data_IF_891669776259
#
_entry.id   IF_891669776259
#
_cell.length_a   1.000
_cell.length_b   1.000
_cell.length_c   1.000
_cell.angle_alpha   90.00
_cell.angle_beta   90.00
_cell.angle_gamma   90.00
#
_symmetry.space_group_name_H-M   'P 1'
#
loop_
_entity.id
_entity.type
_entity.pdbx_description
1 polymer ?
#
# COMPACT_ATOMS: atom_id res chain seq x y z
N UNK A 1 -30.21 -31.91 -16.74
CA UNK A 1 -30.87 -30.76 -16.17
C UNK A 1 -30.94 -29.58 -17.04
N UNK A 2 -32.04 -28.47 -17.08
CA UNK A 2 -31.69 -27.05 -17.75
C UNK A 2 -30.18 -26.49 -16.97
N UNK A 3 -29.75 -26.11 -17.69
CA UNK A 3 -28.01 -25.47 -17.54
C UNK A 3 -28.09 -24.38 -16.86
N UNK A 4 -27.84 -24.17 -16.26
CA UNK A 4 -27.84 -22.88 -15.11
C UNK A 4 -27.12 -21.52 -15.75
N UNK A 5 -27.49 -20.56 -15.91
CA UNK A 5 -27.00 -19.30 -17.09
C UNK A 5 -27.16 -18.17 -15.85
N UNK A 6 -27.96 -17.60 -15.43
CA UNK A 6 -28.13 -16.49 -14.90
C UNK A 6 -28.36 -16.62 -12.91
N UNK A 7 -28.13 -16.14 -12.59
CA UNK A 7 -28.38 -15.94 -11.03
C UNK A 7 -28.41 -14.18 -10.94
N UNK A 8 -29.82 -14.38 -10.33
CA UNK A 8 -29.92 -12.94 -9.74
C UNK A 8 -29.87 -13.13 -8.14
N UNK A 9 -28.89 -12.45 -7.96
CA UNK A 9 -28.27 -12.49 -6.42
C UNK A 9 -27.09 -12.76 -6.21
N UNK A 10 -26.56 -13.31 -5.14
CA UNK A 10 -25.36 -14.35 -4.59
C UNK A 10 -25.63 -15.87 -5.07
N UNK A 11 -24.44 -16.15 -5.78
CA UNK A 11 -23.96 -17.84 -5.87
C UNK A 11 -23.49 -18.25 -4.79
N UNK A 12 -23.06 -19.55 -4.00
CA UNK A 12 -22.02 -19.66 -3.21
C UNK A 12 -22.28 -21.24 -3.79
N UNK A 13 -20.91 -21.77 -3.80
CA UNK A 13 -20.51 -22.60 -4.23
C UNK A 13 -19.61 -23.40 -3.37
N UNK A 14 -20.08 -23.82 -1.86
CA UNK A 14 -18.88 -23.94 -1.17
C UNK A 14 -19.26 -25.79 -0.22
N UNK A 15 -17.85 -26.06 -0.31
CA UNK A 15 -17.68 -27.50 0.26
C UNK A 15 -18.22 -27.57 1.83
N UNK A 16 -18.69 -28.56 2.26
CA UNK A 16 -19.30 -28.79 3.50
C UNK A 16 -17.79 -28.60 4.29
N UNK A 17 -17.41 -27.40 5.30
CA UNK A 17 -16.00 -27.61 5.71
C UNK A 17 -16.83 -27.43 7.10
N UNK A 18 -16.44 -28.72 7.85
CA UNK A 18 -16.84 -28.51 9.72
C UNK A 18 -16.38 -28.35 10.01
N UNK A 19 -16.71 -26.99 10.91
CA UNK A 19 -15.52 -26.12 12.02
C UNK A 19 -15.40 -27.27 13.06
N UNK A 20 -14.02 -26.90 13.17
CA UNK A 20 -13.65 -27.35 14.07
C UNK A 20 -12.54 -28.46 14.02
N UNK A 21 -11.71 -28.87 12.76
CA UNK A 21 -10.81 -29.77 12.89
C UNK A 21 -10.42 -29.13 11.70
N UNK A 22 -9.24 -28.78 11.76
CA UNK A 22 -7.58 -27.59 11.48
C UNK A 22 -7.36 -29.22 10.60
N UNK A 23 -7.12 -29.99 10.64
CA UNK A 23 -6.69 -31.41 9.99
C UNK A 23 -7.90 -32.48 9.43
N UNK A 24 -8.88 -32.61 8.86
CA UNK A 24 -9.81 -33.04 8.77
C UNK A 24 -9.69 -33.19 7.53
N UNK A 25 -9.01 -34.02 6.21
CA UNK A 25 -9.23 -33.91 5.44
C UNK A 25 -10.06 -34.76 4.81
N UNK A 26 -11.23 -35.16 5.57
CA UNK A 26 -12.45 -35.91 5.46
C UNK A 26 -13.31 -34.69 4.98
N UNK A 27 -13.33 -33.35 4.60
CA UNK A 27 -14.39 -32.96 4.02
C UNK A 27 -14.24 -33.62 2.65
N UNK A 28 -15.75 -34.20 2.00
CA UNK A 28 -15.50 -34.26 1.33
C UNK A 28 -16.65 -33.90 0.26
N UNK A 29 -15.82 -33.44 -0.82
CA UNK A 29 -16.05 -33.28 -2.49
C UNK A 29 -14.82 -33.44 -2.91
N UNK A 30 -15.17 -34.63 -3.80
CA UNK A 30 -14.08 -35.06 -4.99
C UNK A 30 -14.68 -34.14 -6.34
N UNK A 31 -15.18 -33.01 -6.20
CA UNK A 31 -15.74 -32.06 -7.25
C UNK A 31 -13.69 -31.53 -7.94
N UNK A 32 -13.96 -32.06 -8.99
CA UNK A 32 -12.74 -31.98 -9.16
C UNK A 32 -12.83 -30.59 -10.95
N UNK A 33 -14.34 -30.20 -11.14
CA UNK A 33 -14.39 -29.39 -12.09
C UNK A 33 -15.54 -28.65 -11.91
N UNK A 34 -16.32 -27.56 -12.84
CA UNK A 34 -17.47 -27.23 -12.41
C UNK A 34 -18.10 -27.14 -14.33
N UNK A 35 -18.20 -27.91 -14.16
CA UNK A 35 -18.58 -28.35 -16.08
C UNK A 35 -20.26 -28.32 -16.14
N UNK A 36 -21.02 -28.39 -14.78
CA UNK A 36 -22.11 -28.05 -14.47
C UNK A 36 -22.63 -26.70 -15.00
N UNK A 37 -21.60 -26.11 -14.79
CA UNK A 37 -21.66 -24.56 -14.52
C UNK A 37 -21.42 -23.92 -15.79
N UNK A 38 -21.20 -24.49 -16.60
CA UNK A 38 -20.35 -24.24 -18.09
C UNK A 38 -21.14 -23.19 -18.78
N UNK A 39 -22.74 -22.68 -18.68
CA UNK A 39 -23.33 -22.13 -18.86
C UNK A 39 -23.96 -20.58 -18.40
N UNK A 40 -22.97 -20.75 -16.92
CA UNK A 40 -23.05 -19.66 -16.29
C UNK A 40 -22.61 -18.22 -16.71
N UNK A 41 -23.93 -17.56 -17.08
CA UNK A 41 -23.41 -16.38 -17.68
C UNK A 41 -22.99 -14.56 -16.93
N UNK A 42 -24.11 -15.16 -15.92
CA UNK A 42 -24.70 -13.96 -15.38
C UNK A 42 -25.10 -14.62 -13.55
N UNK A 43 -24.04 -13.32 -12.80
CA UNK A 43 -24.52 -13.66 -11.70
C UNK A 43 -24.71 -12.00 -10.71
N UNK A 44 -25.52 -11.35 -10.49
CA UNK A 44 -25.89 -10.39 -10.42
C UNK A 44 -24.87 -9.96 -8.95
N UNK A 45 -25.01 -10.69 -7.64
CA UNK A 45 -24.46 -10.28 -6.89
C UNK A 45 -22.91 -11.12 -6.99
N UNK A 46 -22.77 -11.47 -5.84
CA UNK A 46 -21.30 -12.28 -5.22
C UNK A 46 -21.27 -13.59 -5.64
N UNK A 47 -20.35 -14.07 -6.56
CA UNK A 47 -20.16 -15.43 -6.67
C UNK A 47 -18.62 -15.65 -5.92
N UNK A 48 -19.03 -16.93 -5.08
CA UNK A 48 -17.96 -17.19 -4.27
C UNK A 48 -17.85 -18.75 -4.09
N UNK A 49 -16.39 -19.39 -4.30
CA UNK A 49 -16.52 -20.44 -4.35
C UNK A 49 -14.76 -20.86 -3.27
N UNK A 50 -15.56 -21.58 -2.73
CA UNK A 50 -14.82 -21.64 -1.61
C UNK A 50 -14.66 -23.46 -0.71
N UNK A 51 -13.29 -23.74 -0.59
CA UNK A 51 -12.71 -24.93 0.54
C UNK A 51 -13.14 -26.02 -0.40
N UNK A 52 -12.33 -25.82 -1.54
CA UNK A 52 -12.04 -26.78 -2.66
C UNK A 52 -10.98 -27.37 -2.58
N UNK A 53 -10.44 -28.83 -2.46
CA UNK A 53 -9.29 -29.42 -2.10
C UNK A 53 -8.76 -29.85 -3.61
N UNK A 54 -9.45 -30.40 -4.23
CA UNK A 54 -9.59 -31.07 -6.00
C UNK A 54 -9.74 -30.63 -6.57
N UNK A 55 -10.62 -28.99 -6.26
CA UNK A 55 -11.29 -28.47 -8.05
C UNK A 55 -9.95 -28.03 -8.71
N UNK A 56 -9.60 -28.63 -9.78
CA UNK A 56 -8.44 -28.17 -10.60
C UNK A 56 -8.17 -26.99 -11.19
N UNK A 57 -9.53 -26.53 -11.94
CA UNK A 57 -9.84 -26.25 -12.77
C UNK A 57 -11.37 -24.88 -12.66
N UNK A 58 -11.17 -23.89 -13.20
CA UNK A 58 -12.32 -23.10 -12.97
C UNK A 58 -12.19 -22.42 -14.84
N UNK A 59 -11.78 -22.92 -15.55
CA UNK A 59 -11.78 -22.39 -16.72
C UNK A 59 -13.07 -21.78 -17.60
N UNK A 60 -14.25 -22.61 -16.69
CA UNK A 60 -15.31 -22.41 -16.91
C UNK A 60 -16.23 -20.62 -16.76
N UNK A 61 -15.53 -20.22 -15.83
CA UNK A 61 -15.45 -18.77 -15.11
C UNK A 61 -15.70 -17.94 -16.95
N UNK A 62 -15.03 -18.30 -17.72
CA UNK A 62 -14.90 -17.38 -19.52
C UNK A 62 -15.85 -17.09 -19.56
N UNK A 63 -17.20 -17.79 -19.47
CA UNK A 63 -18.36 -17.81 -19.82
C UNK A 63 -19.19 -16.64 -19.26
N UNK A 64 -18.48 -16.07 -17.80
CA UNK A 64 -19.05 -14.66 -17.38
C UNK A 64 -18.94 -13.72 -18.34
N UNK A 65 -20.11 -13.29 -18.13
CA UNK A 65 -20.33 -12.01 -18.91
C UNK A 65 -20.80 -10.62 -18.12
N UNK A 66 -21.32 -10.83 -16.75
CA UNK A 66 -21.65 -10.01 -15.95
C UNK A 66 -21.85 -10.81 -14.80
N UNK A 67 -21.18 -9.90 -13.20
CA UNK A 67 -20.36 -10.07 -12.07
C UNK A 67 -20.73 -9.39 -11.29
N UNK A 68 -21.07 -9.53 -10.06
CA UNK A 68 -21.48 -8.38 -8.98
C UNK A 68 -19.96 -8.70 -8.40
N UNK A 69 -19.31 -9.31 -7.97
CA UNK A 69 -18.37 -9.77 -7.05
C UNK A 69 -17.97 -11.23 -7.37
N UNK A 70 -16.68 -11.66 -7.22
CA UNK A 70 -15.96 -12.38 -7.20
C UNK A 70 -14.88 -12.89 -5.66
N UNK A 71 -15.47 -13.79 -5.19
CA UNK A 71 -14.75 -14.60 -3.83
C UNK A 71 -14.14 -15.95 -4.11
N UNK A 72 -12.88 -16.21 -4.34
CA UNK A 72 -11.79 -17.61 -4.49
C UNK A 72 -11.34 -17.84 -2.79
N UNK A 73 -11.64 -18.68 -1.94
CA UNK A 73 -11.04 -19.49 -1.13
C UNK A 73 -10.70 -20.70 -0.67
N UNK A 74 -9.59 -20.93 -0.44
CA UNK A 74 -9.00 -22.19 -0.19
C UNK A 74 -9.54 -23.04 -1.28
N UNK A 75 -9.17 -22.90 -2.76
CA UNK A 75 -8.95 -23.73 -3.69
C UNK A 75 -7.65 -24.48 -3.72
N UNK A 76 -7.19 -25.30 -3.38
CA UNK A 76 -5.73 -26.00 -3.23
C UNK A 76 -4.86 -26.71 -4.73
N UNK A 77 -5.84 -26.81 -5.16
CA UNK A 77 -5.26 -28.03 -6.74
C UNK A 77 -5.85 -27.06 -7.82
N UNK A 78 -6.56 -25.65 -7.82
CA UNK A 78 -6.72 -25.23 -8.98
C UNK A 78 -5.70 -24.74 -9.60
N UNK A 79 -4.83 -25.21 -10.44
CA UNK A 79 -3.56 -24.19 -11.59
C UNK A 79 -4.02 -23.87 -12.17
N UNK A 80 -5.19 -24.27 -12.65
CA UNK A 80 -5.82 -23.29 -14.28
C UNK A 80 -5.51 -21.70 -14.08
N UNK A 81 -5.41 -21.13 -14.76
CA UNK A 81 -5.71 -19.38 -15.11
C UNK A 81 -7.10 -19.05 -14.62
N UNK A 82 -7.56 -18.54 -14.30
CA UNK A 82 -9.08 -17.90 -13.87
C UNK A 82 -9.10 -16.89 -15.24
N UNK A 83 -9.95 -17.12 -15.65
CA UNK A 83 -9.96 -16.27 -16.75
C UNK A 83 -11.56 -15.64 -16.65
N UNK A 84 -11.94 -14.12 -16.65
CA UNK A 84 -12.94 -13.45 -16.56
C UNK A 84 -12.73 -12.33 -17.59
N UNK A 85 -12.08 -12.61 -18.65
CA UNK A 85 -11.80 -10.85 -19.46
C UNK A 85 -13.00 -10.51 -19.60
N UNK A 86 -14.08 -11.49 -20.17
CA UNK A 86 -15.03 -10.72 -20.84
C UNK A 86 -16.42 -10.61 -19.85
N UNK A 87 -15.96 -10.45 -18.75
CA UNK A 87 -16.71 -10.20 -17.70
C UNK A 87 -16.95 -8.65 -17.84
N UNK A 88 -18.38 -8.14 -17.53
CA UNK A 88 -18.27 -6.59 -17.00
C UNK A 88 -18.63 -6.57 -15.61
N UNK A 89 -18.05 -6.02 -14.35
CA UNK A 89 -18.55 -6.14 -12.86
C UNK A 89 -19.56 -4.92 -12.93
N UNK A 90 -20.51 -5.15 -11.97
CA UNK A 90 -21.72 -4.12 -11.91
C UNK A 90 -22.66 -4.98 -11.04
N UNK A 91 -22.31 -4.59 -9.47
CA UNK A 91 -23.17 -4.77 -8.41
C UNK A 91 -24.34 -4.19 -8.29
N UNK A 92 -25.29 -4.70 -7.96
CA UNK A 92 -26.76 -3.80 -8.24
C UNK A 92 -27.30 -3.89 -6.81
N UNK A 93 -26.24 -4.34 -5.73
CA UNK A 93 -26.65 -4.57 -4.04
C UNK A 93 -25.20 -3.70 -3.38
N UNK A 94 -24.45 -3.16 -4.31
CA UNK A 94 -23.38 -2.48 -3.37
C UNK A 94 -22.72 -1.41 -4.67
N UNK A 95 -22.28 -0.22 -4.33
CA UNK A 95 -21.61 0.48 -5.55
C UNK A 95 -19.61 0.30 -5.30
N UNK A 96 -19.55 -1.10 -5.18
CA UNK A 96 -18.02 -1.36 -5.57
C UNK A 96 -18.24 -3.00 -5.49
N UNK A 97 -17.59 -3.23 -6.56
CA UNK A 97 -17.51 -4.55 -6.71
C UNK A 97 -16.26 -5.02 -6.37
N UNK A 98 -16.08 -6.14 -5.75
CA UNK A 98 -14.61 -6.55 -5.28
C UNK A 98 -14.62 -7.92 -5.78
N UNK A 99 -13.18 -8.56 -6.42
CA UNK A 99 -12.27 -9.70 -6.38
C UNK A 99 -11.82 -9.88 -4.84
N UNK A 100 -11.36 -11.01 -4.95
CA UNK A 100 -11.08 -11.69 -3.90
C UNK A 100 -10.58 -13.01 -3.79
N UNK A 101 -9.14 -13.20 -3.90
CA UNK A 101 -8.55 -14.49 -3.70
C UNK A 101 -7.88 -14.74 -2.51
N UNK A 102 -8.18 -15.70 -1.44
CA UNK A 102 -6.88 -16.09 -0.69
C UNK A 102 -7.33 -17.55 -0.72
N UNK A 103 -5.82 -17.72 -0.17
CA UNK A 103 -5.36 -19.24 0.36
C UNK A 103 -5.65 -20.13 -0.97
N UNK A 104 -5.53 -20.08 -2.38
CA UNK A 104 -5.61 -20.91 -3.17
C UNK A 104 -4.24 -20.87 -3.68
N UNK A 105 -3.46 -21.97 -3.00
CA UNK A 105 -2.13 -22.47 -3.54
C UNK A 105 -1.28 -22.42 -4.48
N UNK A 106 -2.22 -23.03 -5.76
CA UNK A 106 -2.02 -23.80 -7.01
C UNK A 106 -1.86 -22.81 -7.94
N UNK A 107 -3.01 -21.08 -7.71
CA UNK A 107 -3.69 -20.19 -8.48
C UNK A 107 -2.42 -19.61 -9.37
N UNK A 108 -1.96 -19.72 -10.32
CA UNK A 108 -0.60 -18.57 -10.72
C UNK A 108 -1.15 -17.66 -11.77
N UNK A 109 -2.71 -17.52 -11.95
CA UNK A 109 -3.06 -15.89 -13.22
C UNK A 109 -3.90 -15.67 -13.38
N UNK A 110 -4.94 -14.72 -12.84
CA UNK A 110 -5.82 -13.91 -12.81
C UNK A 110 -5.78 -13.45 -14.14
N UNK A 111 -6.86 -13.95 -15.08
CA UNK A 111 -6.98 -12.46 -16.44
C UNK A 111 -8.35 -11.98 -16.72
N UNK A 112 -8.03 -10.76 -16.16
CA UNK A 112 -9.59 -9.29 -16.51
C UNK A 112 -9.68 -8.83 -17.87
N UNK A 113 -10.38 -7.77 -17.40
CA UNK A 113 -10.41 -6.44 -18.55
C UNK A 113 -9.11 -5.49 -18.16
N UNK A 114 -8.21 -4.89 -18.81
CA UNK A 114 -7.44 -3.97 -18.23
C UNK A 114 -8.01 -3.06 -17.57
N UNK A 115 -9.16 -2.79 -17.47
CA UNK A 115 -9.94 -1.37 -16.91
C UNK A 115 -10.49 -2.09 -15.59
N UNK A 116 -10.65 -2.39 -14.50
CA UNK A 116 -11.25 -2.62 -13.62
C UNK A 116 -11.49 -1.08 -12.63
N UNK A 117 -11.49 0.06 -12.96
CA UNK A 117 -11.47 1.43 -12.20
C UNK A 117 -12.41 1.43 -11.18
N UNK A 118 -13.91 0.31 -11.47
CA UNK A 118 -14.80 0.28 -10.64
C UNK A 118 -14.60 -0.57 -9.62
N UNK A 119 -13.66 -1.32 -9.33
CA UNK A 119 -13.38 -2.85 -8.82
C UNK A 119 -12.05 -2.71 -7.57
N UNK A 120 -12.12 -3.42 -6.80
CA UNK A 120 -11.41 -3.33 -5.46
C UNK A 120 -10.93 -4.86 -5.94
N UNK A 121 -9.68 -4.92 -5.83
CA UNK A 121 -8.89 -6.21 -6.01
C UNK A 121 -8.27 -6.25 -4.72
N UNK A 122 -8.52 -7.75 -4.17
CA UNK A 122 -7.32 -8.08 -3.05
C UNK A 122 -7.29 -9.62 -3.19
N UNK A 123 -5.99 -9.38 -2.99
CA UNK A 123 -5.15 -11.02 -3.48
C UNK A 123 -4.39 -11.33 -2.44
N UNK A 124 -5.03 -11.83 -1.46
CA UNK A 124 -3.80 -12.81 -0.09
C UNK A 124 -3.36 -14.03 -0.59
N UNK A 125 -2.10 -13.96 -1.31
CA UNK A 125 -1.30 -15.16 -1.54
C UNK A 125 -0.57 -15.62 -0.85
N UNK A 126 -0.03 -15.41 0.30
CA UNK A 126 0.32 -16.09 1.53
C UNK A 126 0.42 -17.63 1.16
N UNK A 127 -0.54 -18.00 1.26
CA UNK A 127 -0.78 -19.26 1.09
C UNK A 127 0.06 -19.73 -0.54
N UNK A 128 0.28 -19.27 -1.56
CA UNK A 128 0.50 -19.46 -2.88
C UNK A 128 1.88 -18.50 -2.81
N UNK A 129 2.76 -18.80 -3.89
CA UNK A 129 3.75 -18.34 -4.09
C UNK A 129 3.62 -17.01 -4.68
N UNK A 130 2.54 -16.97 -5.58
CA UNK A 130 2.68 -15.78 -6.61
C UNK A 130 0.99 -16.06 -7.15
N UNK A 131 0.45 -14.93 -7.56
CA UNK A 131 -0.52 -14.67 -8.74
C UNK A 131 -0.13 -13.83 -9.47
N UNK A 132 0.05 -14.14 -10.86
CA UNK A 132 0.13 -12.78 -11.60
C UNK A 132 -1.35 -12.46 -12.39
N UNK A 133 -1.86 -11.19 -13.16
CA UNK A 133 -2.45 -10.13 -12.79
C UNK A 133 -2.43 -9.79 -14.01
N UNK A 134 -3.33 -8.91 -15.26
CA UNK A 134 -2.58 -8.22 -16.16
C UNK A 134 -3.83 -6.68 -16.36
N UNK A 135 -4.48 -6.48 -15.22
CA UNK A 135 -5.11 -5.31 -15.33
C UNK A 135 -4.67 -4.19 -15.02
N UNK A 136 -4.78 -2.96 -15.32
CA UNK A 136 -3.69 -1.63 -15.11
C UNK A 136 -4.66 -0.31 -14.65
N UNK A 137 -5.94 -1.00 -14.52
CA UNK A 137 -6.49 0.19 -13.59
C UNK A 137 -6.92 -0.42 -12.97
N UNK A 138 -7.42 0.13 -11.37
CA UNK A 138 -8.20 -0.49 -10.39
C UNK A 138 -8.45 0.67 -9.56
N UNK A 139 -9.47 0.34 -8.97
CA UNK A 139 -10.49 1.33 -8.23
C UNK A 139 -9.25 1.36 -6.37
N UNK A 140 -9.26 -0.19 -6.17
CA UNK A 140 -8.52 -0.61 -4.77
C UNK A 140 -7.52 -1.34 -5.30
N UNK A 141 -6.05 -1.89 -4.69
CA UNK A 141 -5.49 -2.78 -4.58
C UNK A 141 -4.98 -3.55 -3.65
N UNK A 142 -5.15 -4.81 -2.68
CA UNK A 142 -4.42 -5.21 -1.49
C UNK A 142 -3.78 -6.12 -2.60
N UNK A 143 -2.10 -6.50 -2.51
CA UNK A 143 -1.48 -7.57 -2.52
C UNK A 143 -0.60 -8.49 -1.96
N UNK A 144 -1.05 -9.19 -0.83
CA UNK A 144 0.42 -10.05 -0.09
C UNK A 144 0.55 -11.19 -0.50
N UNK A 145 1.96 -11.49 -0.30
CA UNK A 145 2.68 -12.39 -0.79
C UNK A 145 3.92 -12.74 0.25
N UNK A 146 4.16 -14.26 0.38
CA UNK A 146 5.29 -14.81 1.46
C UNK A 146 6.55 -14.72 0.28
N UNK A 147 6.19 -14.93 -0.68
CA UNK A 147 7.42 -15.12 -1.46
C UNK A 147 8.73 -14.41 -1.90
N UNK A 148 10.08 -14.59 -2.46
CA UNK A 148 11.03 -14.27 -2.26
C UNK A 148 11.46 -13.50 -3.68
N UNK A 149 10.49 -13.11 -4.39
CA UNK A 149 10.63 -12.64 -5.66
C UNK A 149 10.29 -11.00 -6.13
N UNK A 150 11.50 -10.49 -6.91
CA UNK A 150 10.69 -9.22 -7.56
C UNK A 150 9.47 -9.24 -8.28
N UNK A 151 8.23 -8.45 -7.74
CA UNK A 151 7.38 -8.40 -8.63
C UNK A 151 7.16 -7.42 -9.83
N UNK A 152 7.00 -7.73 -11.11
CA UNK A 152 6.54 -6.89 -11.86
C UNK A 152 4.99 -6.50 -11.82
N UNK A 153 4.55 -5.51 -11.34
CA UNK A 153 2.52 -5.45 -11.78
C UNK A 153 2.56 -4.21 -13.11
N UNK A 154 1.81 -4.74 -13.38
CA UNK A 154 1.41 -3.85 -14.77
C UNK A 154 0.52 -2.94 -14.70
N UNK A 155 0.14 -2.84 -13.56
CA UNK A 155 -0.74 -1.04 -12.82
C UNK A 155 -0.31 0.18 -13.33
N UNK A 156 -0.90 0.19 -13.97
CA UNK A 156 -0.88 2.02 -14.10
C UNK A 156 -1.88 3.20 -13.37
N UNK A 157 -2.83 2.63 -12.76
CA UNK A 157 -3.48 3.53 -11.80
C UNK A 157 -4.54 3.06 -11.06
N UNK A 158 -4.05 3.65 -9.90
CA UNK A 158 -5.05 3.33 -8.62
C UNK A 158 -6.05 4.54 -8.19
N UNK A 159 -7.27 4.06 -8.20
CA UNK A 159 -8.30 5.46 -7.91
C UNK A 159 -8.71 5.48 -6.62
N UNK A 160 -7.89 4.56 -5.64
CA UNK A 160 -8.00 4.60 -4.16
C UNK A 160 -6.71 4.10 -3.41
N UNK A 161 -7.16 3.05 -2.91
CA UNK A 161 -6.04 2.92 -1.32
C UNK A 161 -5.27 1.78 -2.70
N UNK A 162 -3.78 1.66 -2.31
CA UNK A 162 -2.93 0.63 -2.49
C UNK A 162 -2.33 0.24 -1.74
N UNK A 163 -2.32 -1.21 -1.33
CA UNK A 163 -1.32 -2.04 -0.49
C UNK A 163 -0.66 -3.17 -1.07
N UNK A 164 0.37 -2.90 -0.80
CA UNK A 164 1.51 -4.47 -1.17
C UNK A 164 2.02 -4.45 0.21
N UNK A 165 1.89 -6.16 0.77
CA UNK A 165 2.56 -6.60 1.19
C UNK A 165 3.91 -8.02 1.15
N UNK A 166 4.82 -7.75 1.62
CA UNK A 166 6.19 -9.26 0.88
C UNK A 166 6.64 -9.49 2.07
N UNK A 167 6.96 -11.39 1.88
CA UNK A 167 7.98 -11.38 2.70
C UNK A 167 9.50 -10.92 2.65
N UNK A 168 10.60 -11.40 3.21
CA UNK A 168 11.35 -11.38 3.25
C UNK A 168 12.08 -11.30 1.63
N UNK A 169 12.83 -10.74 1.27
CA UNK A 169 13.71 -10.24 -0.08
C UNK A 169 12.99 -9.86 -1.10
N UNK A 170 11.34 -10.10 -1.13
CA UNK A 170 10.65 -9.57 -2.36
C UNK A 170 11.37 -8.25 -2.80
N UNK A 171 10.84 -7.78 -3.66
CA UNK A 171 10.78 -6.52 -4.26
C UNK A 171 9.07 -6.02 -4.93
N UNK A 172 9.00 -4.82 -5.65
CA UNK A 172 7.93 -4.30 -6.27
C UNK A 172 8.57 -3.59 -7.52
N UNK A 173 8.08 -3.79 -8.78
CA UNK A 173 7.96 -3.06 -9.85
C UNK A 173 7.05 -2.63 -10.22
N UNK A 174 6.52 -1.28 -10.42
CA UNK A 174 5.59 -0.65 -10.93
C UNK A 174 5.88 0.40 -12.09
N UNK A 175 6.51 0.07 -12.45
CA UNK A 175 7.06 1.63 -13.20
C UNK A 175 6.14 2.13 -14.47
N UNK A 176 5.18 1.71 -14.23
CA UNK A 176 3.89 2.04 -15.17
C UNK A 176 2.84 2.83 -14.58
N UNK A 177 2.97 2.95 -13.00
CA UNK A 177 2.25 3.45 -12.37
C UNK A 177 1.68 5.03 -11.74
N UNK A 178 1.33 5.55 -12.41
CA UNK A 178 1.45 6.88 -12.58
C UNK A 178 0.29 7.66 -11.35
N UNK A 179 -0.01 6.99 -10.57
CA UNK A 179 -0.92 7.66 -9.03
C UNK A 179 -1.61 6.53 -8.96
N UNK A 180 -1.77 6.97 -7.59
CA UNK A 180 -2.42 6.62 -6.16
C UNK A 180 -3.49 7.68 -5.53
N UNK A 181 -4.57 7.79 -6.17
CA UNK A 181 -5.62 8.84 -5.51
C UNK A 181 -6.08 8.48 -4.07
N UNK A 182 -5.86 7.04 -3.23
CA UNK A 182 -6.23 6.94 -2.03
C UNK A 182 -4.57 6.83 -0.92
N UNK A 183 -4.49 5.73 -0.28
CA UNK A 183 -3.46 5.54 0.72
C UNK A 183 -2.59 4.73 -0.33
N UNK A 184 -1.02 4.48 0.08
CA UNK A 184 -0.31 3.94 -0.67
C UNK A 184 0.62 3.39 0.78
N UNK A 185 0.46 2.21 1.14
CA UNK A 185 0.48 1.18 2.04
C UNK A 185 1.96 0.33 1.00
N UNK A 186 3.34 0.48 1.56
CA UNK A 186 4.59 -0.43 1.09
C UNK A 186 5.22 -1.03 2.51
N UNK A 187 4.42 -2.55 2.71
CA UNK A 187 4.64 -3.39 4.41
C UNK A 187 6.15 -4.23 3.53
N UNK A 188 7.33 -4.18 3.37
CA UNK A 188 8.35 -4.74 2.96
C UNK A 188 9.69 -4.99 4.36
N UNK A 189 9.45 -6.38 4.09
CA UNK A 189 10.46 -7.24 4.82
C UNK A 189 12.22 -6.47 4.91
N UNK A 190 12.85 -7.26 6.06
CA UNK A 190 14.08 -6.30 5.90
C UNK A 190 15.20 -6.35 5.07
N UNK A 191 14.60 -7.61 3.82
CA UNK A 191 15.71 -7.39 2.94
C UNK A 191 15.22 -7.46 1.03
N UNK A 192 13.61 -6.33 1.51
CA UNK A 192 14.04 -6.00 -0.21
C UNK A 192 14.45 -5.59 -0.62
N UNK A 193 14.89 -6.22 -2.51
CA UNK A 193 15.94 -5.76 -3.29
C UNK A 193 15.70 -4.81 -4.13
N UNK A 194 14.10 -4.56 -4.55
CA UNK A 194 13.69 -3.22 -5.31
C UNK A 194 12.69 -2.67 -5.27
N UNK A 195 12.21 -1.61 -4.85
CA UNK A 195 10.82 -0.62 -4.64
C UNK A 195 11.12 0.51 -6.53
N UNK A 196 10.09 -0.05 -7.33
CA UNK A 196 10.65 1.08 -8.36
C UNK A 196 9.14 1.36 -9.14
N UNK A 197 9.03 2.64 -8.93
CA UNK A 197 8.19 3.20 -9.17
C UNK A 197 8.11 4.65 -10.32
N UNK A 198 9.14 4.42 -11.55
CA UNK A 198 9.98 5.15 -11.99
C UNK A 198 8.92 6.47 -12.62
N UNK A 199 7.24 5.95 -12.71
CA UNK A 199 6.42 6.90 -13.65
C UNK A 199 5.30 7.32 -11.86
N UNK A 200 5.73 7.39 -10.85
CA UNK A 200 4.60 7.85 -9.80
C UNK A 200 4.83 9.31 -9.70
N UNK A 201 4.10 9.86 -9.84
CA UNK A 201 3.93 11.52 -9.88
C UNK A 201 3.23 11.94 -8.83
N UNK A 202 2.27 10.79 -8.13
CA UNK A 202 1.11 11.70 -6.96
C UNK A 202 0.46 10.24 -6.11
N UNK A 203 0.70 10.93 -4.67
CA UNK A 203 -0.09 9.77 -3.84
C UNK A 203 -1.06 10.89 -3.45
N UNK A 204 -2.48 10.67 -3.45
CA UNK A 204 -3.25 11.32 -2.67
C UNK A 204 -3.66 11.44 -1.60
N UNK A 205 -3.87 10.60 -1.10
CA UNK A 205 -3.50 9.98 0.72
C UNK A 205 -2.22 10.05 1.14
N UNK A 206 -2.45 9.02 2.49
CA UNK A 206 -0.60 9.14 3.14
C UNK A 206 0.01 7.77 2.19
N UNK A 207 1.48 8.38 2.09
CA UNK A 207 2.69 7.05 1.98
C UNK A 207 3.14 6.74 3.19
N UNK A 208 2.32 5.37 3.86
CA UNK A 208 3.22 4.65 4.67
C UNK A 208 4.22 3.56 4.00
N UNK A 209 5.40 3.87 4.50
CA UNK A 209 6.41 2.25 4.04
C UNK A 209 7.18 1.94 5.72
N UNK A 210 7.10 0.56 5.83
CA UNK A 210 7.43 0.13 6.86
C UNK A 210 8.40 -1.08 6.30
N UNK A 211 9.28 -0.83 6.89
CA UNK A 211 10.27 -2.38 6.82
C UNK A 211 12.17 -1.82 6.88
N UNK A 212 12.98 -2.43 7.30
CA UNK A 212 13.63 -1.83 7.35
C UNK A 212 14.89 -2.22 5.70
N UNK A 213 14.94 -1.17 5.30
CA UNK A 213 15.44 -0.74 3.87
C UNK A 213 17.26 -1.10 3.84
N UNK A 214 17.59 -2.16 5.14
CA UNK A 214 18.70 -1.99 5.32
C UNK A 214 19.66 -2.68 4.24
N UNK A 215 19.76 -2.68 3.41
CA UNK A 215 20.39 -3.59 2.34
C UNK A 215 21.24 -2.33 0.63
N UNK A 216 22.50 -2.03 1.45
CA UNK A 216 23.33 -1.47 0.29
C UNK A 216 23.12 -1.26 -1.42
N UNK A 217 22.06 -2.44 -1.59
CA UNK A 217 22.35 -2.64 -2.34
C UNK A 217 20.42 -2.61 -3.36
N UNK A 218 19.74 -1.95 -2.37
CA UNK A 218 18.23 -1.69 -2.48
C UNK A 218 18.39 -0.40 -3.65
N UNK A 219 17.69 -0.91 -4.86
CA UNK A 219 17.15 0.33 -5.89
C UNK A 219 15.77 1.07 -5.10
N UNK A 220 16.04 1.92 -5.22
CA UNK A 220 14.48 2.78 -4.87
C UNK A 220 14.54 3.71 -5.94
N UNK A 221 13.07 3.93 -6.93
CA UNK A 221 12.86 4.77 -7.75
C UNK A 221 11.76 4.99 -7.69
N UNK A 222 11.60 6.43 -7.00
CA UNK A 222 10.25 7.69 -6.59
C UNK A 222 10.53 8.89 -7.54
N UNK A 223 11.60 8.66 -8.60
CA UNK A 223 12.47 9.54 -9.35
C UNK A 223 11.04 10.55 -9.64
N UNK A 224 10.05 10.28 -10.01
CA UNK A 224 8.77 11.17 -10.68
C UNK A 224 7.98 11.53 -9.20
N UNK A 225 7.44 11.34 -8.14
CA UNK A 225 6.90 11.69 -7.55
C UNK A 225 6.86 13.02 -7.09
N UNK A 226 6.21 13.61 -6.97
CA UNK A 226 6.18 15.35 -6.93
C UNK A 226 5.07 15.80 -5.57
N UNK A 227 4.09 14.91 -5.32
CA UNK A 227 3.12 15.09 -4.11
C UNK A 227 2.93 13.85 -3.25
N UNK A 228 2.33 14.16 -1.71
CA UNK A 228 2.41 13.11 -1.21
C UNK A 228 1.30 13.96 -0.18
N UNK A 229 -0.36 13.36 -0.30
CA UNK A 229 -1.55 13.62 0.83
C UNK A 229 -1.91 15.29 0.31
N UNK A 230 -1.89 15.56 -0.85
CA UNK A 230 -2.32 16.95 -1.26
C UNK A 230 -3.43 17.31 -2.03
N UNK A 231 -4.21 15.86 -1.75
CA UNK A 231 -5.86 15.64 -2.44
C UNK A 231 -6.90 16.88 -1.44
N UNK A 232 -7.63 17.53 -2.07
CA UNK A 232 -8.41 17.88 -1.34
C UNK A 232 -9.69 17.67 -0.59
N UNK A 233 -9.71 16.11 -0.96
CA UNK A 233 -10.87 15.29 -0.35
C UNK A 233 -10.56 15.22 0.83
N UNK A 234 -11.52 15.65 1.87
CA UNK A 234 -11.07 15.31 3.32
C UNK A 234 -11.22 14.10 4.05
N UNK A 235 -12.33 13.49 3.34
CA UNK A 235 -12.18 11.89 3.68
C UNK A 235 -10.68 11.14 3.73
N UNK A 236 -9.88 11.52 2.17
CA UNK A 236 -8.13 10.50 2.69
C UNK A 236 -7.32 11.42 3.78
N UNK A 237 -7.70 11.98 4.49
CA UNK A 237 -7.21 12.90 5.45
C UNK A 237 -7.57 12.22 6.72
N UNK A 238 -8.99 11.65 7.04
CA UNK A 238 -9.59 11.09 8.24
C UNK A 238 -9.63 9.50 8.49
N UNK A 239 -9.44 8.62 7.55
CA UNK A 239 -9.38 7.35 6.89
C UNK A 239 -8.38 6.31 7.09
N UNK A 240 -7.29 6.85 8.14
CA UNK A 240 -6.12 5.84 8.43
C UNK A 240 -6.12 4.95 9.53
N UNK A 241 -7.12 4.06 9.05
CA UNK A 241 -7.07 2.77 10.02
C UNK A 241 -6.30 1.46 10.45
N UNK A 242 -5.16 2.40 9.56
CA UNK A 242 -3.74 1.29 9.71
C UNK A 242 -3.01 1.85 11.07
N UNK A 243 -2.86 2.97 11.42
CA UNK A 243 -2.40 3.41 12.51
C UNK A 243 -2.61 2.91 13.71
N UNK A 244 -1.89 2.06 14.66
CA UNK A 244 -2.26 1.55 15.69
C UNK A 244 -1.62 2.59 17.04
N UNK A 245 -1.31 3.57 16.29
CA UNK A 245 -1.49 4.63 17.64
C UNK A 245 -1.85 6.28 17.14
N UNK A 246 -2.44 6.80 17.87
CA UNK A 246 -3.63 8.33 17.69
C UNK A 246 -2.60 9.18 17.24
N UNK A 247 -1.75 9.26 15.76
CA UNK A 247 -1.27 10.40 15.23
C UNK A 247 -2.02 10.41 14.17
N UNK A 248 -1.96 11.91 14.06
CA UNK A 248 -2.83 12.62 13.27
C UNK A 248 -2.10 11.89 12.04
N UNK A 249 -3.40 11.99 10.92
CA UNK A 249 -3.40 10.90 10.08
C UNK A 249 -3.01 11.59 8.62
N UNK A 250 -2.21 11.51 7.83
CA UNK A 250 -1.75 12.18 6.41
C UNK A 250 -0.58 11.70 6.34
N UNK A 251 -0.13 12.55 5.04
CA UNK A 251 1.71 12.52 4.73
C UNK A 251 2.46 11.57 4.51
N UNK A 252 3.39 11.70 4.93
CA UNK A 252 4.65 10.91 4.54
C UNK A 252 5.06 9.89 5.67
N UNK A 253 5.62 8.82 6.36
CA UNK A 253 5.50 8.01 7.21
C UNK A 253 6.73 6.72 6.63
N UNK A 254 7.72 7.39 6.81
CA UNK A 254 8.78 6.09 6.60
C UNK A 254 9.68 5.73 7.61
N UNK A 255 9.68 4.79 8.03
CA UNK A 255 10.41 3.63 8.76
C UNK A 255 11.91 2.74 7.90
N UNK A 256 12.80 3.52 8.28
CA UNK A 256 13.93 2.98 7.42
C UNK A 256 15.17 3.10 8.42
N UNK A 257 16.49 2.21 8.27
CA UNK A 257 17.45 2.78 8.81
C UNK A 257 18.97 2.90 7.82
N UNK A 258 18.86 3.84 6.81
CA UNK A 258 19.44 3.71 5.64
C UNK A 258 19.31 5.37 5.17
N UNK A 259 20.54 5.99 4.85
CA UNK A 259 20.30 7.06 4.21
C UNK A 259 20.36 7.00 2.56
N UNK A 260 19.19 7.50 2.19
CA UNK A 260 18.93 7.76 0.67
C UNK A 260 18.16 9.24 0.29
N UNK A 261 18.45 9.76 -0.83
CA UNK A 261 17.54 10.46 -1.80
C UNK A 261 16.51 9.58 -1.90
N UNK A 262 15.36 9.42 -1.41
CA UNK A 262 14.64 8.65 -1.82
C UNK A 262 13.16 9.37 -3.07
N UNK A 263 13.23 10.72 -2.84
CA UNK A 263 12.62 11.31 -3.28
C UNK A 263 13.24 12.77 -4.01
N UNK A 264 13.88 12.62 -4.86
CA UNK A 264 14.87 13.48 -5.77
C UNK A 264 13.90 14.47 -6.60
N UNK A 265 12.34 14.62 -6.36
CA UNK A 265 11.94 15.92 -7.15
C UNK A 265 10.68 16.00 -6.50
N UNK A 266 10.50 15.56 -5.40
CA UNK A 266 9.46 15.54 -4.37
C UNK A 266 9.53 16.93 -3.15
N UNK A 267 7.62 17.82 -4.14
CA UNK A 267 7.77 19.02 -3.88
C UNK A 267 6.82 19.18 -2.53
N UNK A 268 5.97 18.59 -2.43
CA UNK A 268 4.70 18.98 -1.41
C UNK A 268 4.78 17.84 -0.87
N UNK A 269 4.10 17.94 0.79
CA UNK A 269 3.64 17.17 1.25
C UNK A 269 2.45 17.48 2.04
N UNK A 270 1.64 16.67 1.92
CA UNK A 270 0.05 17.53 2.99
C UNK A 270 0.07 16.49 4.32
N UNK A 271 -1.15 16.69 4.56
CA UNK A 271 -1.89 15.82 5.82
C UNK A 271 -1.13 16.41 7.11
N UNK A 272 -0.47 15.37 7.82
CA UNK A 272 0.20 15.43 9.15
C UNK A 272 1.95 15.60 8.62
N UNK A 273 2.16 15.56 7.60
CA UNK A 273 3.57 16.38 7.10
C UNK A 273 4.39 15.08 6.79
N UNK A 274 5.89 14.95 7.49
CA UNK A 274 6.46 13.78 7.22
C UNK A 274 7.16 12.97 8.83
N UNK A 275 6.96 12.04 8.62
CA UNK A 275 7.45 11.38 10.01
C UNK A 275 8.39 10.28 9.32
N UNK A 276 9.80 10.53 9.76
CA UNK A 276 10.97 9.67 9.70
C UNK A 276 11.35 8.88 10.94
N UNK A 277 11.58 7.41 10.79
CA UNK A 277 12.30 6.67 11.90
C UNK A 277 13.49 5.94 11.70
N UNK A 278 14.65 6.09 11.92
CA UNK A 278 15.99 5.40 12.13
C UNK A 278 16.69 5.53 10.73
N UNK A 279 16.70 7.01 10.21
CA UNK A 279 17.52 7.48 9.41
C UNK A 279 18.76 8.23 10.02
N UNK A 280 20.19 8.35 9.43
CA UNK A 280 21.05 8.80 9.28
C UNK A 280 20.93 10.45 8.85
N UNK A 281 20.71 10.27 7.33
CA UNK A 281 20.04 11.95 6.65
C UNK A 281 19.38 11.69 5.93
N UNK A 282 18.33 12.94 6.31
CA UNK A 282 17.38 12.51 4.86
C UNK A 282 17.49 13.65 4.06
N UNK A 283 17.23 13.27 2.68
CA UNK A 283 17.34 14.67 1.59
C UNK A 283 15.94 14.31 0.88
N UNK A 284 15.38 15.79 0.39
CA UNK A 284 14.27 16.20 -0.39
C UNK A 284 14.85 17.38 -1.06
N UNK A 285 15.49 17.36 -1.95
CA UNK A 285 16.46 18.65 -2.50
C UNK A 285 15.22 19.71 -2.75
N UNK A 286 13.89 19.38 -3.90
CA UNK A 286 12.85 19.99 -4.17
C UNK A 286 11.78 20.32 -3.58
N UNK A 287 11.68 19.78 -1.99
CA UNK A 287 10.32 20.20 -0.96
C UNK A 287 10.27 21.41 -0.88
N UNK A 288 9.31 22.43 -1.57
CA UNK A 288 9.53 23.19 -0.72
C UNK A 288 7.99 23.39 0.10
N UNK A 289 6.96 22.81 0.55
CA UNK A 289 6.26 22.26 1.41
C UNK A 289 5.57 21.11 2.05
N UNK A 290 5.43 21.63 3.45
CA UNK A 290 5.34 20.62 4.70
C UNK A 290 3.98 21.00 5.24
N UNK A 291 2.69 20.50 4.99
CA UNK A 291 1.58 21.35 5.42
C UNK A 291 1.77 21.02 6.89
N UNK A 292 2.23 20.11 7.73
CA UNK A 292 2.24 19.69 8.72
C UNK A 292 3.23 19.55 9.49
N UNK A 293 3.97 18.62 10.17
CA UNK A 293 5.27 18.73 11.28
C UNK A 293 6.38 17.81 10.45
N UNK A 294 7.57 18.16 10.60
CA UNK A 294 8.76 17.29 10.09
C UNK A 294 8.84 16.55 11.67
N UNK A 295 8.67 15.21 12.06
CA UNK A 295 8.80 14.12 12.61
C UNK A 295 10.38 13.21 12.64
N UNK A 296 10.69 13.05 13.56
CA UNK A 296 12.03 12.16 13.61
C UNK A 296 11.37 11.79 14.94
N UNK A 297 11.85 10.41 14.66
CA UNK A 297 11.80 9.23 16.53
C UNK A 297 13.19 8.56 16.00
N UNK A 298 13.83 8.37 17.24
CA UNK A 298 14.54 7.49 17.50
C UNK A 298 15.89 7.11 16.50
N UNK A 299 15.84 8.00 15.39
CA UNK A 299 17.02 7.99 14.59
C UNK A 299 18.11 8.53 15.14
N UNK A 300 18.52 7.48 15.78
CA UNK A 300 19.97 8.08 16.85
C UNK A 300 21.13 8.37 16.07
N UNK A 301 21.08 7.76 14.99
CA UNK A 301 22.36 8.64 13.47
C UNK A 301 21.94 9.57 12.53
N UNK A 302 20.91 10.11 13.17
CA UNK A 302 20.52 11.10 11.96
C UNK A 302 21.06 12.83 12.70
N UNK A 303 21.82 12.82 11.50
CA UNK A 303 22.85 14.36 11.69
C UNK A 303 22.20 15.45 10.88
N UNK A 304 21.98 15.32 9.86
CA UNK A 304 20.77 16.29 8.97
C UNK A 304 19.79 16.51 8.13
N UNK A 305 19.18 17.21 7.89
CA UNK A 305 18.20 17.37 6.61
C UNK A 305 18.68 18.32 5.83
N UNK A 306 18.19 17.72 4.49
CA UNK A 306 18.69 18.78 3.36
C UNK A 306 17.67 18.67 2.23
N UNK A 307 17.26 20.18 2.87
CA UNK A 307 15.97 20.41 2.17
C UNK A 307 16.17 21.92 1.54
N UNK A 308 16.87 22.72 0.79
CA UNK A 308 17.32 23.62 0.48
C UNK A 308 15.93 24.76 -0.04
N UNK A 309 15.14 24.19 -0.26
CA UNK A 309 13.99 24.89 -1.16
C UNK A 309 12.83 24.66 -0.15
N UNK A 310 12.54 24.30 0.80
CA UNK A 310 11.66 24.41 1.87
C UNK A 310 11.54 25.81 2.43
N UNK A 311 10.32 26.43 2.13
CA UNK A 311 9.48 27.70 2.32
C UNK A 311 8.42 27.56 3.36
N UNK A 312 7.81 26.46 3.99
CA UNK A 312 6.65 26.24 4.28
C UNK A 312 6.43 24.82 5.47
N UNK A 313 6.61 25.20 6.88
CA UNK A 313 6.73 24.07 7.52
C UNK A 313 6.11 24.44 9.14
N UNK A 314 4.84 23.74 9.50
CA UNK A 314 3.69 23.93 11.05
C UNK A 314 4.40 24.14 12.00
N UNK A 315 5.69 22.65 11.80
CA UNK A 315 6.12 22.10 13.23
C UNK A 315 7.13 20.99 12.95
N UNK A 316 8.19 21.36 14.36
CA UNK A 316 8.62 20.25 14.84
C UNK A 316 8.59 19.27 15.66
N UNK A 317 8.92 18.07 15.45
CA UNK A 317 8.66 16.91 16.47
C UNK A 317 9.78 15.89 16.42
N UNK A 318 11.00 16.09 17.19
CA UNK A 318 12.17 15.15 17.12
C UNK A 318 12.34 14.97 18.71
N UNK A 319 12.10 13.61 18.68
CA UNK A 319 12.16 12.76 19.90
C UNK A 319 13.40 11.41 19.65
N UNK A 320 14.44 11.65 20.94
CA UNK A 320 15.80 10.82 20.81
C UNK A 320 16.43 10.96 19.78
N UNK A 321 16.66 11.64 18.85
CA UNK A 321 17.60 12.17 17.96
C UNK A 321 19.04 12.33 18.63
N UNK A 322 20.05 11.53 19.47
CA UNK A 322 21.25 11.29 20.22
C UNK A 322 22.22 11.98 19.25
N UNK A 323 22.42 11.84 18.09
CA UNK A 323 23.62 12.65 16.76
C UNK A 323 23.16 14.26 16.33
N UNK A 324 21.98 14.55 16.63
CA UNK A 324 21.38 15.71 15.77
C UNK A 324 21.28 16.61 16.95
N UNK A 325 22.27 17.89 15.96
CA UNK A 325 22.52 19.38 16.96
C UNK A 325 22.11 20.47 16.35
N UNK A 326 22.59 20.56 14.99
CA UNK A 326 22.07 21.70 14.45
C UNK A 326 20.79 21.88 13.99
N UNK A 327 19.55 22.83 14.45
CA UNK A 327 18.46 23.36 14.41
C UNK A 327 18.43 24.86 13.51
N UNK A 328 19.88 25.05 12.57
CA UNK A 328 19.81 26.53 12.05
C UNK A 328 18.63 26.30 10.99
N UNK A 329 18.58 25.15 10.18
CA UNK A 329 17.28 24.92 9.07
C UNK A 329 16.39 25.64 9.38
N UNK A 330 15.92 25.37 10.89
CA UNK A 330 14.28 26.00 11.35
C UNK A 330 14.58 27.48 11.89
N UNK A 331 15.54 28.08 11.43
CA UNK A 331 15.31 29.89 12.16
C UNK A 331 14.32 30.66 11.47
N UNK A 332 14.67 30.30 9.58
CA UNK A 332 13.52 31.18 9.06
C UNK A 332 11.95 31.04 9.63
N UNK A 333 11.43 29.83 9.83
CA UNK A 333 10.24 29.05 9.98
C UNK A 333 9.64 29.66 11.33
N UNK A 334 10.77 29.44 12.23
CA UNK A 334 10.64 30.45 13.68
C UNK A 334 10.75 32.06 13.59
N UNK A 335 10.94 32.82 12.96
CA UNK A 335 11.23 34.23 12.31
C UNK A 335 10.00 34.30 11.76
N UNK A 336 9.59 33.80 10.86
CA UNK A 336 8.03 34.11 10.10
C UNK A 336 6.93 33.26 10.65
N UNK A 337 7.45 33.34 12.17
CA UNK A 337 6.21 32.48 12.69
C UNK A 337 5.09 31.67 12.07
N UNK A 338 5.61 30.73 11.01
CA UNK A 338 5.68 29.18 10.64
C UNK A 338 5.18 27.99 11.86
N UNK A 339 5.87 28.09 12.47
CA UNK A 339 5.97 27.00 13.78
C UNK A 339 5.68 28.14 14.78
N UNK A 340 5.32 27.46 15.63
CA UNK A 340 4.36 28.50 16.83
C UNK A 340 5.10 27.32 18.34
N UNK A 341 4.98 27.75 19.71
CA UNK A 341 5.39 27.18 20.39
C UNK A 341 5.06 25.73 20.80
N UNK A 342 3.71 25.73 20.76
CA UNK A 342 2.89 24.38 20.71
C UNK A 342 3.22 23.32 19.74
N UNK A 343 3.34 23.58 18.45
CA UNK A 343 4.81 22.81 17.56
C UNK A 343 6.12 22.74 17.47
N UNK A 344 6.54 23.29 18.15
CA UNK A 344 8.02 23.40 18.34
C UNK A 344 8.59 21.68 19.59
N UNK A 345 8.67 20.62 19.32
CA UNK A 345 8.63 19.50 20.31
C UNK A 345 10.19 18.88 20.20
N UNK A 346 11.08 19.27 21.18
CA UNK A 346 12.60 18.54 21.17
C UNK A 346 12.86 18.06 22.18
N UNK A 347 12.73 16.77 22.31
CA UNK A 347 13.40 16.20 23.35
C UNK A 347 14.34 15.09 23.28
N UNK A 348 15.21 14.44 24.37
CA UNK A 348 16.29 12.92 24.32
C UNK A 348 17.24 13.68 22.88
N UNK A 349 17.15 14.51 21.84
CA UNK A 349 18.29 14.90 21.32
C UNK A 349 19.70 15.47 21.72
N UNK A 350 20.86 15.36 20.78
CA UNK A 350 22.06 15.49 21.30
C UNK A 350 21.91 17.15 21.52
N UNK A 351 21.00 17.70 21.07
CA UNK A 351 21.04 19.33 21.83
C UNK A 351 19.80 19.32 21.90
N UNK A 352 19.10 19.86 22.71
CA UNK A 352 18.08 19.99 22.81
C UNK A 352 17.08 21.51 23.03
N UNK A 353 17.02 21.96 21.80
CA UNK A 353 16.78 24.08 22.11
C UNK A 353 14.79 24.34 22.38
N UNK A 354 15.27 24.97 23.27
CA UNK A 354 13.87 25.56 23.63
C UNK A 354 13.14 26.10 22.54
N UNK A 355 11.88 26.16 22.83
CA UNK A 355 11.56 27.34 21.40
C UNK A 355 12.07 28.82 21.88
N UNK A 356 12.07 29.35 23.36
CA UNK A 356 12.85 30.66 23.43
C UNK A 356 14.37 30.37 22.74
N UNK A 357 15.15 29.43 22.97
CA UNK A 357 16.47 29.15 22.61
C UNK A 357 16.55 29.83 21.16
N UNK A 358 15.79 29.05 20.49
CA UNK A 358 15.39 29.62 18.85
C UNK A 358 15.06 30.49 18.65
N UNK A 359 14.15 31.51 19.19
CA UNK A 359 13.84 32.88 19.10
C UNK A 359 15.40 33.44 19.61
N UNK A 360 15.75 33.34 20.54
CA UNK A 360 17.10 34.02 21.10
C UNK A 360 18.57 33.58 20.25
N UNK A 361 18.34 32.60 19.38
CA UNK A 361 19.27 32.67 17.96
C UNK A 361 20.35 31.44 18.63
N UNK A 362 19.70 30.81 19.26
CA UNK A 362 20.58 29.52 20.36
C UNK A 362 20.52 28.43 19.21
N UNK A 363 21.12 28.01 17.94
CA UNK A 363 20.14 26.82 17.09
C UNK A 363 21.37 25.75 17.40
N UNK A 364 22.24 26.16 17.83
CA UNK A 364 23.31 24.80 18.13
C UNK A 364 24.22 25.12 19.36
N UNK A 365 24.59 24.01 19.79
CA UNK A 365 25.14 24.13 21.32
C UNK A 365 26.64 25.43 21.07
N UNK A 366 26.38 25.99 22.41
CA UNK A 366 27.94 26.76 22.72
C UNK A 366 28.94 26.31 22.37
N UNK A 367 29.98 26.21 21.74
CA UNK A 367 31.28 25.67 21.49
C UNK A 367 32.70 25.65 22.53
#
# INVERSE_FOLDING_TARGET
MPKLSVVNGDCFIISNYIQGDLFSTTGNVSLTNLDEMSNLATVTGLLSICYFYELSSLSNLKNLKRIGSLKLEKLISCSSPIDISDAVFSNEDSEESIIRISECKKLQKLITKDDLSNVSVDIDAWANNYVDFNFKKVKKLSYTTPDKKVFTLPIEEVHGDFYFGAGMKSGIIANNLKFVDGYMHLKINMMASNLEFSKLEKIGGQFFMEGALNTPKMVHNFSNLKSICCNSNPSYAKEGKWSTNDLPYGGLDIRSTTTYELFPVLEKVGGAGITIHGFSAFSCPELVSIAGSLSADAASKLTSFDMPKLKSLSGVNFVKLTSFSDFSIFEPFIKDNQITEPNWIVSGCKYNPTYQDMIDGKYKPAE
#
